data_IF_375336544228
#
_entry.id   IF_375336544228
#
_cell.length_a   1.000
_cell.length_b   1.000
_cell.length_c   1.000
_cell.angle_alpha   90.00
_cell.angle_beta   90.00
_cell.angle_gamma   90.00
#
_symmetry.space_group_name_H-M   'P 1'
#
loop_
_entity.id
_entity.type
_entity.pdbx_description
1 polymer ?
#
# COMPACT_ATOMS: atom_id res chain seq x y z
N UNK A 1 7.52 13.94 0.28
CA UNK A 1 6.80 13.55 -1.39
C UNK A 1 5.43 13.78 -0.89
N UNK A 2 4.48 14.48 -1.98
CA UNK A 2 3.46 14.70 -1.64
C UNK A 2 2.62 14.04 -2.65
N UNK A 3 1.51 13.55 -2.50
CA UNK A 3 0.69 12.89 -3.08
C UNK A 3 -0.77 13.44 -3.20
N UNK A 4 -1.81 13.00 -4.77
CA UNK A 4 -3.16 13.40 -4.56
C UNK A 4 -3.50 12.09 -4.76
N UNK A 5 -4.64 12.04 -4.47
CA UNK A 5 -5.22 10.43 -5.17
C UNK A 5 -6.95 11.15 -5.18
N UNK A 6 -7.16 10.13 -5.84
CA UNK A 6 -9.06 10.09 -6.41
C UNK A 6 -9.13 8.67 -6.35
N UNK A 7 -10.06 8.27 -5.87
CA UNK A 7 -10.66 6.97 -5.31
C UNK A 7 -11.99 6.60 -5.92
N UNK A 8 -12.53 5.50 -6.74
CA UNK A 8 -13.75 5.38 -6.81
C UNK A 8 -14.29 3.84 -7.74
N UNK A 9 -15.41 3.54 -6.89
CA UNK A 9 -15.69 2.01 -7.10
C UNK A 9 -16.17 1.80 -8.55
N UNK A 10 -15.30 0.45 -9.12
CA UNK A 10 -16.17 -0.04 -10.48
C UNK A 10 -17.16 -0.55 -10.40
N UNK A 11 -18.01 -0.90 -11.39
CA UNK A 11 -19.35 -1.74 -11.71
C UNK A 11 -19.29 -2.89 -10.87
N UNK A 12 -20.52 -2.77 -10.02
CA UNK A 12 -20.39 -3.89 -9.19
C UNK A 12 -19.54 -3.79 -7.62
N UNK A 13 -19.12 -3.00 -7.07
CA UNK A 13 -18.87 -2.45 -6.17
C UNK A 13 -17.83 -2.77 -5.63
N UNK A 14 -17.05 -4.20 -5.75
CA UNK A 14 -16.55 -5.06 -5.85
C UNK A 14 -14.88 -5.17 -5.38
N UNK A 15 -14.63 -4.26 -5.99
CA UNK A 15 -13.02 -3.27 -6.15
C UNK A 15 -12.73 -1.66 -6.49
N UNK A 16 -12.09 -0.97 -5.61
CA UNK A 16 -12.02 0.23 -6.08
C UNK A 16 -10.98 0.47 -7.00
N UNK A 17 -10.83 1.47 -7.75
CA UNK A 17 -9.69 2.14 -8.53
C UNK A 17 -9.24 3.37 -7.81
N UNK A 18 -7.99 3.58 -8.22
CA UNK A 18 -7.13 4.66 -7.39
C UNK A 18 -6.16 5.27 -8.20
N UNK A 19 -6.76 6.52 -8.57
CA UNK A 19 -5.36 7.26 -9.23
C UNK A 19 -4.90 7.99 -8.48
N UNK A 20 -3.43 8.10 -8.69
CA UNK A 20 -2.46 9.34 -7.43
C UNK A 20 -1.71 9.91 -8.64
N UNK A 21 -1.90 11.08 -8.22
CA UNK A 21 -0.79 12.00 -8.93
C UNK A 21 0.75 12.45 -7.72
N UNK A 22 1.64 12.09 -7.80
CA UNK A 22 3.08 12.20 -7.05
C UNK A 22 3.68 13.38 -7.09
N UNK A 23 4.42 13.66 -6.32
CA UNK A 23 5.75 14.56 -6.35
C UNK A 23 6.70 14.01 -5.45
N UNK A 24 8.26 13.56 -6.03
CA UNK A 24 9.12 13.19 -5.01
C UNK A 24 10.06 13.72 -5.50
N UNK A 25 11.37 13.23 -4.77
CA UNK A 25 12.56 13.76 -4.56
C UNK A 25 13.80 12.65 -6.28
N UNK A 26 12.73 11.81 -6.51
CA UNK A 26 13.40 11.01 -7.69
C UNK A 26 12.34 11.52 -9.03
N UNK A 27 11.47 12.34 -8.93
CA UNK A 27 10.97 12.36 -10.25
C UNK A 27 9.07 12.43 -10.15
N UNK A 28 8.59 13.28 -10.85
CA UNK A 28 7.04 13.56 -10.67
C UNK A 28 6.60 12.24 -11.79
N UNK A 29 5.52 11.75 -11.15
CA UNK A 29 4.67 10.73 -11.69
C UNK A 29 3.52 10.26 -11.29
N UNK A 30 2.92 9.22 -11.85
CA UNK A 30 1.19 9.12 -11.87
C UNK A 30 0.99 7.51 -11.52
N UNK A 31 0.52 7.40 -10.58
CA UNK A 31 0.17 5.74 -10.28
C UNK A 31 -1.71 5.40 -10.62
N UNK A 32 -1.80 3.90 -10.46
CA UNK A 32 -3.32 3.40 -10.79
C UNK A 32 -2.86 2.18 -9.91
N UNK A 33 -4.27 1.71 -8.80
CA UNK A 33 -3.87 1.24 -8.03
C UNK A 33 -5.40 0.21 -8.13
N UNK A 34 -5.65 -0.99 -8.00
CA UNK A 34 -6.59 -1.36 -7.93
C UNK A 34 -6.79 -1.97 -6.24
N UNK A 35 -7.64 -1.93 -5.36
CA UNK A 35 -7.93 -2.18 -4.04
C UNK A 35 -9.45 -2.99 -4.03
N UNK A 36 -9.31 -4.12 -3.53
CA UNK A 36 -10.66 -5.16 -3.16
C UNK A 36 -10.42 -6.44 -2.43
N UNK A 37 -11.49 -6.96 -2.25
CA UNK A 37 -11.78 -8.31 -1.20
C UNK A 37 -12.13 -9.40 -2.08
N UNK A 38 -10.76 -10.46 -2.19
CA UNK A 38 -10.79 -11.64 -3.01
C UNK A 38 -11.21 -12.43 -1.79
N UNK A 39 -12.63 -13.29 -2.24
CA UNK A 39 -13.58 -13.95 -1.10
C UNK A 39 -12.66 -15.58 -1.17
N UNK A 40 -12.40 -16.13 -2.32
CA UNK A 40 -11.54 -17.05 -2.14
C UNK A 40 -10.37 -17.26 -1.55
N UNK A 41 -8.99 -16.21 -1.27
CA UNK A 41 -8.22 -16.06 -0.44
C UNK A 41 -8.15 -15.20 0.80
N UNK A 42 -9.88 -14.77 0.78
CA UNK A 42 -10.12 -14.34 1.88
C UNK A 42 -9.48 -12.73 2.56
N UNK A 43 -8.55 -12.51 1.83
CA UNK A 43 -7.70 -11.62 1.72
C UNK A 43 -8.35 -10.38 0.99
N UNK A 44 -7.65 -9.04 1.35
CA UNK A 44 -7.90 -8.18 0.24
C UNK A 44 -6.58 -8.25 -0.23
N UNK A 45 -6.79 -7.58 -1.47
CA UNK A 45 -5.41 -7.51 -2.54
C UNK A 45 -5.54 -5.52 -2.48
N UNK A 46 -4.11 -5.05 -3.12
CA UNK A 46 -3.65 -4.28 -3.42
C UNK A 46 -3.01 -4.34 -4.21
N UNK A 47 -3.09 -3.88 -6.12
CA UNK A 47 -2.06 -3.99 -7.13
C UNK A 47 -1.51 -2.47 -7.42
N UNK A 48 -0.74 -2.16 -7.93
CA UNK A 48 -0.52 -0.84 -8.09
C UNK A 48 0.79 -0.64 -9.05
N UNK A 49 0.18 0.52 -10.48
CA UNK A 49 1.34 0.51 -11.73
C UNK A 49 1.79 1.88 -11.08
N UNK A 50 3.13 2.60 -11.47
CA UNK A 50 3.36 3.79 -12.02
C UNK A 50 3.99 4.28 -12.95
N UNK A 51 4.05 5.38 -13.44
CA UNK A 51 4.69 5.91 -14.62
C UNK A 51 6.00 5.68 -14.63
N UNK A 52 6.47 5.26 -13.65
CA UNK A 52 8.79 4.52 -13.18
C UNK A 52 8.59 3.40 -13.52
N UNK A 53 7.59 2.47 -14.39
CA UNK A 53 7.78 1.43 -14.49
C UNK A 53 7.64 0.29 -13.69
N UNK A 54 7.60 0.46 -12.33
CA UNK A 54 7.17 0.31 -11.09
C UNK A 54 5.76 -0.88 -11.23
N UNK A 55 5.88 -2.24 -10.40
CA UNK A 55 4.54 -2.88 -10.44
C UNK A 55 4.17 -3.14 -8.72
N UNK A 56 3.73 -3.34 -8.25
CA UNK A 56 3.37 -3.34 -6.28
C UNK A 56 2.03 -4.05 -6.14
N UNK A 57 2.16 -5.37 -5.76
CA UNK A 57 1.50 -6.39 -5.13
C UNK A 57 0.80 -6.42 -3.55
N UNK A 58 0.13 -6.62 -3.02
CA UNK A 58 0.19 -6.48 -1.77
C UNK A 58 -1.23 -7.58 -1.31
N UNK A 59 -0.79 -7.94 -0.16
CA UNK A 59 -1.98 -8.69 0.48
C UNK A 59 -2.65 -8.20 1.66
N UNK A 60 -3.45 -8.22 1.98
CA UNK A 60 -3.94 -7.01 3.16
C UNK A 60 -5.08 -8.18 4.10
N UNK A 61 -5.05 -8.07 5.30
CA UNK A 61 -5.58 -8.28 6.84
C UNK A 61 -6.08 -6.90 7.05
N UNK A 62 -7.28 -6.99 7.51
CA UNK A 62 -7.72 -6.69 8.77
C UNK A 62 -8.17 -7.04 10.10
N UNK A 63 -8.21 -6.80 11.00
CA UNK A 63 -8.18 -7.32 12.20
C UNK A 63 -8.30 -6.17 12.83
N UNK A 64 -9.73 -5.91 13.66
CA UNK A 64 -10.16 -4.85 14.56
C UNK A 64 -10.11 -3.68 13.68
N UNK A 65 -9.22 -2.25 14.20
CA UNK A 65 -8.89 -1.34 13.96
C UNK A 65 -7.43 -1.88 13.00
N UNK A 66 -6.73 -2.55 13.09
CA UNK A 66 -5.34 -2.65 12.19
C UNK A 66 -5.69 -3.39 11.12
N UNK A 67 -5.30 -3.12 9.67
CA UNK A 67 -4.68 -3.12 8.35
C UNK A 67 -3.15 -3.60 8.24
N UNK A 68 -3.09 -4.80 8.04
CA UNK A 68 -1.82 -5.19 7.66
C UNK A 68 -1.55 -5.81 6.20
N UNK A 69 -0.69 -5.11 5.89
CA UNK A 69 -0.26 -5.60 3.86
C UNK A 69 1.11 -6.21 3.72
N UNK A 70 0.66 -6.86 3.06
CA UNK A 70 2.23 -7.50 3.22
C UNK A 70 2.80 -7.61 1.52
N UNK A 71 4.08 -7.48 1.51
CA UNK A 71 4.47 -7.93 -0.32
C UNK A 71 5.56 -8.52 -0.58
N UNK A 72 6.00 -9.01 -1.33
CA UNK A 72 7.60 -9.77 -1.41
C UNK A 72 7.64 -9.10 -3.12
N UNK A 73 8.96 -8.36 -3.33
CA UNK A 73 9.44 -7.44 -4.20
C UNK A 73 10.40 -7.85 -4.49
N UNK A 74 10.94 -8.11 -5.82
CA UNK A 74 12.13 -8.06 -6.37
C UNK A 74 13.35 -6.62 -6.30
N UNK A 75 14.30 -6.19 -5.75
CA UNK A 75 14.83 -4.98 -6.29
C UNK A 75 16.30 -4.88 -6.37
N UNK A 76 16.56 -4.63 -7.56
CA UNK A 76 18.38 -5.37 -8.06
C UNK A 76 18.69 -6.50 -8.02
N UNK A 77 17.75 -7.68 -8.31
CA UNK A 77 18.24 -9.10 -8.18
C UNK A 77 17.48 -9.64 -6.72
N UNK A 78 17.78 -8.83 -5.97
CA UNK A 78 17.75 -9.87 -4.52
C UNK A 78 15.89 -9.29 -4.36
N UNK A 79 15.51 -10.32 -3.81
CA UNK A 79 13.78 -10.12 -2.68
C UNK A 79 14.08 -9.71 -1.54
N UNK A 80 13.04 -8.42 -1.18
CA UNK A 80 12.94 -8.21 -0.13
C UNK A 80 11.42 -8.20 0.02
N UNK A 81 11.14 -8.42 1.29
CA UNK A 81 10.04 -8.20 1.94
C UNK A 81 9.05 -6.87 2.40
N UNK A 82 7.98 -6.64 2.23
CA UNK A 82 7.30 -5.34 2.56
C UNK A 82 6.38 -6.15 3.17
N UNK A 83 6.20 -5.03 5.05
CA UNK A 83 5.04 -4.86 6.22
C UNK A 83 4.61 -3.39 6.05
N UNK A 84 3.24 -3.29 5.57
CA UNK A 84 2.86 -2.03 5.83
C UNK A 84 1.44 -2.24 6.98
N UNK A 85 1.88 -1.62 8.59
CA UNK A 85 0.71 -1.65 9.32
C UNK A 85 0.19 -0.43 9.51
N UNK A 86 -1.30 -0.16 9.21
CA UNK A 86 -2.12 0.90 9.74
C UNK A 86 -2.97 0.52 10.45
N UNK A 87 -2.78 1.36 11.91
CA UNK A 87 -4.00 1.13 12.56
C UNK A 87 -5.00 2.41 13.12
N UNK A 88 -6.32 2.34 12.82
CA UNK A 88 -6.97 3.30 12.77
C UNK A 88 -7.17 3.78 14.07
N UNK A 89 -6.97 4.94 14.48
CA UNK A 89 -7.14 5.71 15.83
C UNK A 89 -8.64 6.59 15.35
N UNK A 90 -9.04 6.80 14.90
CA UNK A 90 -10.20 8.01 14.51
C UNK A 90 -10.98 7.65 13.47
N UNK A 91 -12.03 8.08 13.12
CA UNK A 91 -12.78 8.30 11.72
C UNK A 91 -11.91 9.20 10.84
N UNK A 92 -11.09 9.87 10.86
CA UNK A 92 -10.81 10.92 10.55
C UNK A 92 -8.67 10.58 10.61
N UNK A 93 -8.22 9.80 11.02
CA UNK A 93 -6.77 9.91 11.42
C UNK A 93 -6.25 8.19 11.50
N UNK A 94 -4.68 8.11 11.04
CA UNK A 94 -4.58 6.68 11.44
C UNK A 94 -3.28 6.70 11.83
N UNK A 95 -2.40 5.88 12.69
CA UNK A 95 -1.07 5.58 12.88
C UNK A 95 -0.10 4.71 11.85
N UNK A 96 0.52 4.19 11.20
CA UNK A 96 0.94 3.53 10.29
C UNK A 96 2.58 3.38 10.40
N UNK A 97 3.21 2.27 9.89
CA UNK A 97 4.33 1.60 9.79
C UNK A 97 4.42 0.93 8.71
N UNK A 98 5.76 0.99 8.26
CA UNK A 98 6.50 0.98 6.78
C UNK A 98 7.52 -0.29 7.80
N UNK A 99 7.89 -1.65 7.14
CA UNK A 99 8.79 -2.08 7.81
C UNK A 99 9.11 -3.01 6.31
N UNK A 100 10.81 -3.34 6.17
CA UNK A 100 11.24 -4.70 5.31
C UNK A 100 12.37 -5.05 5.86
N UNK A 101 12.29 -6.62 5.07
CA UNK A 101 13.07 -7.33 5.22
C UNK A 101 13.75 -8.00 4.32
N UNK A 102 15.57 -8.29 4.13
CA UNK A 102 15.70 -8.68 3.09
C UNK A 102 15.75 -9.37 3.26
N UNK A 103 16.49 -10.63 2.25
CA UNK A 103 16.28 -12.17 2.17
C UNK A 103 17.27 -12.58 3.24
N UNK A 104 16.42 -13.41 4.19
CA UNK A 104 17.80 -13.65 5.32
C UNK A 104 17.67 -13.22 6.15
N UNK A 105 17.17 -11.79 6.26
CA UNK A 105 17.59 -10.76 7.52
C UNK A 105 16.48 -10.76 8.40
N UNK A 106 16.53 -9.56 9.23
CA UNK A 106 15.73 -9.21 10.30
C UNK A 106 14.48 -7.80 9.46
N UNK A 107 13.28 -8.26 9.80
CA UNK A 107 12.18 -6.47 9.99
C UNK A 107 13.21 -5.38 10.29
N UNK A 108 13.10 -4.32 9.75
CA UNK A 108 13.17 -3.35 9.79
C UNK A 108 11.92 -1.86 9.66
N UNK A 109 11.72 -1.26 10.74
CA UNK A 109 11.39 -0.47 10.45
C UNK A 109 12.06 0.75 9.59
N UNK A 110 11.18 0.98 8.00
CA UNK A 110 11.74 2.04 7.44
C UNK A 110 11.35 3.40 7.55
N UNK A 111 9.71 3.45 7.88
CA UNK A 111 9.13 4.49 8.03
C UNK A 111 7.72 4.15 9.31
N UNK A 112 7.33 5.61 10.15
CA UNK A 112 6.39 5.35 10.93
C UNK A 112 5.69 6.97 10.70
N UNK A 113 4.57 7.31 11.20
CA UNK A 113 3.92 8.59 11.41
C UNK A 113 2.55 8.10 11.48
N UNK A 114 1.82 9.55 11.41
CA UNK A 114 0.13 9.60 11.57
C UNK A 114 -0.20 10.33 10.33
N UNK A 115 -1.24 9.90 10.00
CA UNK A 115 -2.32 10.33 8.95
C UNK A 115 -3.36 10.85 9.25
N UNK A 116 -3.85 12.60 8.94
CA UNK A 116 -5.13 12.95 8.99
C UNK A 116 -5.57 13.31 8.35
N UNK A 117 -6.94 12.92 7.92
CA UNK A 117 -7.61 13.63 7.20
C UNK A 117 -8.47 14.86 6.88
N UNK A 118 -7.78 15.71 6.07
CA UNK A 118 -8.05 17.77 5.76
C UNK A 118 -9.46 17.45 4.85
#
# INVERSE_FOLDING_TARGET
>A
MTSTSKAEWMEGKHFMMIHSNFKSGMGDGTSEAFFGYDPEQKMYTYSEFNSMGQADRSLGTLSGDTWTFTDSNKMGGKTFNGRYTMKITSPTAYDFKLEMQPEGGQWMTVMEGKATKQ
#
